data_IF_978095146275
#
_entry.id   IF_978095146275
#
_cell.length_a   1.000
_cell.length_b   1.000
_cell.length_c   1.000
_cell.angle_alpha   90.00
_cell.angle_beta   90.00
_cell.angle_gamma   90.00
#
_symmetry.space_group_name_H-M   'P 1'
#
loop_
_entity.id
_entity.type
_entity.pdbx_description
1 polymer ?
#
# COMPACT_ATOMS: atom_id res chain seq x y z
N UNK A 1 17.59 37.69 21.68
CA UNK A 1 17.16 36.57 20.83
C UNK A 1 17.76 36.74 19.57
N UNK A 2 19.06 36.79 19.51
CA UNK A 2 19.21 36.60 17.85
C UNK A 2 19.01 35.48 17.27
N UNK A 3 18.71 35.01 16.16
CA UNK A 3 18.06 34.06 15.16
C UNK A 3 19.45 32.98 15.12
N UNK A 4 19.38 32.17 14.89
CA UNK A 4 20.48 30.63 14.40
C UNK A 4 19.89 31.04 12.60
N UNK A 5 20.64 31.61 12.64
CA UNK A 5 21.04 31.20 10.74
C UNK A 5 21.72 30.05 10.89
N UNK A 6 20.56 29.04 10.29
CA UNK A 6 21.05 27.62 9.51
C UNK A 6 21.89 27.70 8.73
N UNK A 7 23.01 27.33 8.90
CA UNK A 7 24.13 27.22 7.76
C UNK A 7 23.75 26.11 6.91
N UNK A 8 23.21 26.35 5.38
CA UNK A 8 23.03 25.45 4.70
C UNK A 8 23.92 24.90 3.98
N UNK A 9 24.54 23.63 4.32
CA UNK A 9 25.91 23.08 3.86
C UNK A 9 25.54 23.03 2.48
N UNK A 10 26.22 23.74 1.46
CA UNK A 10 26.54 23.19 0.15
C UNK A 10 27.23 21.45 -0.26
N UNK A 11 26.34 21.14 -0.71
CA UNK A 11 27.00 19.33 -0.72
C UNK A 11 28.25 19.69 -2.05
N UNK A 12 29.13 18.84 -1.65
CA UNK A 12 30.86 18.73 -2.37
C UNK A 12 30.04 18.15 -3.82
N UNK A 13 31.32 18.46 -4.78
CA UNK A 13 31.27 18.27 -5.70
C UNK A 13 31.24 16.45 -6.57
N UNK A 14 31.75 16.47 -5.60
CA UNK A 14 31.57 14.49 -5.49
C UNK A 14 30.34 13.74 -5.02
N UNK A 15 29.15 14.73 -4.44
CA UNK A 15 28.19 13.63 -4.52
C UNK A 15 26.85 14.43 -5.49
N UNK A 16 27.21 15.08 -6.19
CA UNK A 16 26.55 15.80 -7.17
C UNK A 16 27.09 15.55 -8.68
N UNK A 17 26.53 14.49 -9.61
CA UNK A 17 26.91 14.72 -11.21
C UNK A 17 25.73 15.50 -11.53
N UNK A 18 26.67 16.50 -11.90
CA UNK A 18 25.38 17.23 -12.48
C UNK A 18 25.82 16.99 -14.38
N UNK A 19 25.35 16.22 -15.32
CA UNK A 19 25.01 16.31 -16.12
C UNK A 19 24.07 17.23 -17.06
N UNK A 20 25.12 18.05 -17.57
CA UNK A 20 24.33 19.57 -18.50
C UNK A 20 25.64 19.49 -19.39
N UNK A 21 26.05 18.20 -20.16
CA UNK A 21 26.53 19.27 -21.53
C UNK A 21 25.72 19.91 -22.71
N UNK A 22 26.17 21.04 -22.83
CA UNK A 22 25.72 21.67 -23.73
C UNK A 22 25.68 20.72 -25.13
N UNK A 23 24.38 20.98 -25.81
CA UNK A 23 23.75 20.30 -27.02
C UNK A 23 25.53 20.38 -27.83
N UNK A 24 26.00 19.47 -28.29
CA UNK A 24 27.21 19.40 -29.40
C UNK A 24 26.52 19.07 -30.73
N UNK A 25 26.06 20.58 -31.30
CA UNK A 25 24.91 19.65 -32.82
C UNK A 25 26.06 19.31 -33.49
N UNK A 26 26.55 18.10 -33.44
CA UNK A 26 27.02 17.48 -34.33
C UNK A 26 26.19 16.31 -35.30
N UNK A 27 24.68 16.64 -34.61
CA UNK A 27 23.38 16.10 -35.94
C UNK A 27 24.04 16.49 -37.33
N UNK A 28 24.21 15.80 -38.47
CA UNK A 28 24.00 16.12 -39.79
C UNK A 28 22.93 16.72 -40.21
N UNK A 29 21.89 16.50 -39.54
CA UNK A 29 20.68 16.94 -40.24
C UNK A 29 20.14 17.77 -39.81
N UNK A 30 20.87 19.02 -38.69
CA UNK A 30 20.85 20.43 -38.57
C UNK A 30 21.33 21.27 -39.07
N UNK A 31 22.25 20.37 -40.34
CA UNK A 31 22.60 21.13 -41.57
C UNK A 31 21.32 21.66 -42.94
N UNK A 32 20.42 20.66 -43.03
CA UNK A 32 19.75 20.35 -43.62
C UNK A 32 18.26 21.49 -43.39
N UNK A 33 17.92 21.97 -44.46
CA UNK A 33 16.64 22.34 -44.55
C UNK A 33 15.36 21.55 -43.96
N UNK A 34 14.60 22.07 -43.79
CA UNK A 34 13.51 20.86 -43.15
C UNK A 34 12.08 20.29 -44.29
N UNK A 35 12.33 21.02 -45.55
CA UNK A 35 11.90 20.94 -46.60
C UNK A 35 12.63 19.70 -47.34
N UNK A 36 14.12 19.66 -46.91
CA UNK A 36 15.05 18.74 -47.95
C UNK A 36 14.89 17.46 -46.66
N UNK A 37 15.45 17.70 -45.24
CA UNK A 37 14.79 16.33 -44.77
C UNK A 37 13.75 15.57 -44.93
N UNK A 38 12.42 16.29 -44.89
CA UNK A 38 11.17 15.67 -45.03
C UNK A 38 10.79 14.72 -46.18
N UNK A 39 11.48 15.52 -47.56
CA UNK A 39 11.48 14.85 -48.59
C UNK A 39 12.14 14.02 -48.97
N UNK A 40 13.04 13.24 -47.63
CA UNK A 40 14.30 12.15 -47.67
C UNK A 40 13.34 10.81 -46.36
N UNK A 41 12.45 11.50 -46.02
CA UNK A 41 11.47 10.34 -45.25
C UNK A 41 10.62 10.02 -46.08
N UNK A 42 10.73 8.64 -46.38
CA UNK A 42 9.42 8.08 -47.17
C UNK A 42 8.15 7.50 -45.78
N UNK A 43 6.84 8.50 -45.90
CA UNK A 43 5.90 8.05 -44.77
C UNK A 43 4.65 8.85 -45.90
N UNK A 44 3.42 7.98 -45.94
CA UNK A 44 1.92 8.73 -46.25
C UNK A 44 1.61 9.35 -45.39
N UNK A 45 1.15 8.55 -44.11
CA UNK A 45 0.22 8.87 -42.71
C UNK A 45 1.36 8.85 -41.35
N UNK A 46 0.97 9.47 -40.35
CA UNK A 46 1.89 9.56 -39.26
C UNK A 46 1.21 8.02 -38.66
N UNK A 47 0.74 7.35 -38.60
CA UNK A 47 0.46 6.03 -38.58
C UNK A 47 1.17 5.15 -39.23
N UNK A 48 2.09 5.37 -40.06
CA UNK A 48 3.61 4.80 -40.58
C UNK A 48 4.68 4.41 -39.77
N UNK A 49 4.97 6.03 -38.54
CA UNK A 49 5.61 6.28 -37.98
C UNK A 49 5.94 5.03 -36.69
N UNK A 50 6.91 3.85 -36.84
CA UNK A 50 7.02 3.54 -35.68
C UNK A 50 7.36 4.17 -34.46
N UNK A 51 6.26 4.09 -33.58
CA UNK A 51 6.49 4.12 -31.81
C UNK A 51 7.40 3.56 -31.05
N UNK A 52 8.52 3.71 -30.93
CA UNK A 52 9.56 3.10 -29.81
C UNK A 52 8.24 2.44 -28.25
N UNK A 53 9.07 1.46 -28.06
CA UNK A 53 7.87 0.67 -26.57
C UNK A 53 8.50 1.16 -25.52
N UNK A 54 9.72 1.93 -25.16
CA UNK A 54 9.79 2.06 -24.07
C UNK A 54 9.52 3.58 -24.01
N UNK A 55 9.00 4.43 -23.05
CA UNK A 55 8.96 5.97 -22.63
C UNK A 55 10.13 6.61 -22.45
N UNK A 56 11.50 5.80 -22.34
CA UNK A 56 12.63 6.52 -21.83
C UNK A 56 13.13 7.03 -23.85
N UNK A 57 12.71 6.20 -24.78
CA UNK A 57 13.22 6.45 -26.26
C UNK A 57 11.97 7.38 -26.86
N UNK A 58 10.73 7.54 -26.36
CA UNK A 58 9.81 8.44 -26.93
C UNK A 58 10.12 9.67 -26.11
N UNK A 59 11.27 9.69 -25.55
CA UNK A 59 11.76 11.35 -25.14
C UNK A 59 12.37 12.03 -26.05
N UNK A 60 12.00 13.20 -27.18
CA UNK A 60 12.30 13.91 -27.75
C UNK A 60 13.23 15.02 -27.51
N UNK A 61 14.87 15.38 -27.77
CA UNK A 61 15.78 16.53 -27.81
C UNK A 61 16.30 16.31 -26.51
N UNK A 62 16.40 15.23 -25.51
CA UNK A 62 16.88 15.14 -23.77
C UNK A 62 17.80 14.16 -24.20
N UNK A 63 18.50 13.74 -24.99
CA UNK A 63 19.72 12.73 -25.03
C UNK A 63 20.46 12.06 -24.11
N UNK A 64 20.41 13.42 -23.37
CA UNK A 64 21.39 13.67 -21.63
C UNK A 64 20.57 13.26 -21.13
N UNK A 65 19.13 13.34 -20.76
CA UNK A 65 18.44 13.11 -19.70
C UNK A 65 18.15 11.73 -20.25
N UNK A 66 17.94 11.27 -20.83
CA UNK A 66 17.49 9.93 -21.60
C UNK A 66 18.73 8.48 -21.01
N UNK A 67 20.08 9.41 -21.13
CA UNK A 67 20.97 8.63 -20.36
C UNK A 67 21.12 8.58 -19.28
N UNK A 68 21.00 9.95 -18.48
CA UNK A 68 20.96 10.20 -16.57
C UNK A 68 20.14 9.05 -16.09
N UNK A 69 18.62 9.27 -16.97
CA UNK A 69 17.78 8.50 -16.38
C UNK A 69 17.77 6.82 -16.66
N UNK A 70 18.51 6.59 -17.17
CA UNK A 70 19.08 5.10 -17.64
C UNK A 70 19.89 4.53 -16.18
N UNK A 71 20.71 5.41 -16.40
CA UNK A 71 22.30 5.64 -15.24
C UNK A 71 21.34 5.60 -13.84
N UNK A 72 20.59 6.28 -13.38
CA UNK A 72 19.96 6.76 -12.59
C UNK A 72 18.96 5.44 -11.93
N UNK A 73 18.51 4.78 -12.52
CA UNK A 73 17.76 3.55 -12.67
C UNK A 73 18.18 2.35 -12.16
N UNK A 74 18.96 1.82 -12.91
CA UNK A 74 20.21 1.45 -12.79
C UNK A 74 20.82 1.01 -11.07
N UNK A 75 21.09 2.58 -10.62
CA UNK A 75 21.81 2.75 -9.28
C UNK A 75 20.88 3.04 -8.25
N UNK A 76 19.42 3.00 -8.54
CA UNK A 76 18.85 3.16 -7.91
C UNK A 76 18.83 4.69 -7.34
N UNK A 77 19.43 5.70 -8.08
CA UNK A 77 19.78 6.81 -7.15
C UNK A 77 18.84 8.06 -7.83
N UNK A 78 18.84 9.07 -6.48
CA UNK A 78 17.62 10.19 -6.42
C UNK A 78 18.02 11.39 -7.59
N UNK A 79 17.17 11.83 -8.41
CA UNK A 79 17.41 12.78 -9.59
C UNK A 79 16.86 14.10 -8.74
N UNK A 80 17.35 15.11 -9.04
CA UNK A 80 16.74 16.23 -9.42
C UNK A 80 16.61 16.54 -10.66
N UNK A 81 15.52 17.17 -11.51
CA UNK A 81 15.29 17.81 -13.05
C UNK A 81 15.04 19.29 -12.63
N UNK A 82 15.37 19.99 -13.54
CA UNK A 82 15.79 21.36 -13.64
C UNK A 82 15.00 21.84 -14.93
N UNK A 83 13.96 22.29 -15.11
CA UNK A 83 13.85 22.61 -16.44
C UNK A 83 12.25 23.82 -16.52
N UNK A 84 12.01 24.18 -17.55
CA UNK A 84 10.72 24.88 -17.55
C UNK A 84 9.47 24.33 -17.66
N UNK A 85 8.50 24.25 -17.31
CA UNK A 85 7.27 24.04 -17.30
C UNK A 85 6.96 23.19 -18.81
N UNK A 86 6.58 21.91 -18.60
CA UNK A 86 6.54 21.18 -20.15
C UNK A 86 7.52 20.72 -20.81
N UNK A 87 8.55 21.02 -20.47
CA UNK A 87 9.70 19.89 -21.24
C UNK A 87 9.66 18.73 -20.77
N UNK A 88 8.55 18.17 -20.17
CA UNK A 88 8.95 16.87 -19.98
C UNK A 88 9.14 15.65 -18.63
N UNK A 89 9.59 16.46 -17.86
CA UNK A 89 10.15 16.09 -16.58
C UNK A 89 9.45 14.72 -16.15
N UNK A 90 7.96 15.05 -15.95
CA UNK A 90 7.07 14.27 -15.66
C UNK A 90 7.11 12.88 -16.50
N UNK A 91 7.31 12.97 -17.45
CA UNK A 91 7.55 11.61 -18.56
C UNK A 91 8.97 10.81 -18.58
N UNK A 92 9.65 11.90 -18.22
CA UNK A 92 11.18 11.32 -18.10
C UNK A 92 11.37 10.33 -16.88
N UNK A 93 10.44 11.16 -15.51
CA UNK A 93 10.26 10.47 -13.89
C UNK A 93 9.92 8.97 -14.46
N UNK A 94 8.42 9.03 -15.16
CA UNK A 94 7.43 7.98 -15.83
C UNK A 94 8.73 6.97 -16.10
N UNK A 95 9.74 7.57 -17.27
CA UNK A 95 10.16 6.14 -18.11
C UNK A 95 11.04 5.86 -16.83
N UNK A 96 11.68 5.59 -16.00
CA UNK A 96 12.34 5.64 -15.17
C UNK A 96 12.12 4.26 -14.38
N UNK A 97 10.53 3.88 -14.22
CA UNK A 97 10.02 3.07 -13.42
C UNK A 97 9.78 1.38 -14.71
N UNK A 98 10.06 1.80 -16.03
CA UNK A 98 10.29 0.76 -16.91
C UNK A 98 11.86 0.24 -17.00
N UNK A 99 12.77 0.94 -16.62
CA UNK A 99 13.78 1.05 -16.39
C UNK A 99 14.58 0.59 -15.25
N UNK A 100 13.64 0.48 -14.25
CA UNK A 100 13.96 -0.38 -12.67
C UNK A 100 14.12 -1.61 -12.89
N UNK A 101 15.09 -2.24 -11.87
CA UNK A 101 15.32 -3.81 -12.13
C UNK A 101 13.65 -4.35 -11.72
N UNK A 102 13.55 -5.41 -12.07
CA UNK A 102 12.40 -5.88 -12.00
C UNK A 102 12.66 -6.95 -10.84
N UNK A 103 12.94 -6.39 -9.29
CA UNK A 103 13.08 -7.12 -8.31
C UNK A 103 11.70 -7.63 -7.65
N UNK A 104 11.43 -8.22 -6.73
CA UNK A 104 10.01 -8.97 -6.28
C UNK A 104 9.72 -7.59 -5.72
N UNK A 105 8.59 -6.99 -6.40
CA UNK A 105 7.38 -6.11 -4.90
C UNK A 105 7.30 -6.64 -4.17
N UNK A 106 7.11 -5.80 -3.00
CA UNK A 106 6.27 -6.19 -1.36
C UNK A 106 5.44 -5.76 -1.00
N UNK A 107 4.22 -6.55 -0.03
CA UNK A 107 3.24 -6.10 -0.23
C UNK A 107 3.53 -5.57 1.51
N UNK A 108 2.93 -4.58 1.92
CA UNK A 108 3.32 -4.17 3.12
C UNK A 108 2.04 -4.33 4.37
N UNK A 109 2.42 -5.30 5.58
CA UNK A 109 1.51 -5.12 6.35
C UNK A 109 1.61 -4.55 7.93
N UNK A 110 0.49 -4.52 8.88
CA UNK A 110 0.38 -3.66 10.32
C UNK A 110 0.03 -4.52 10.80
N UNK A 111 0.77 -5.25 11.57
CA UNK A 111 -0.08 -6.30 12.71
C UNK A 111 -0.16 -5.46 13.99
N UNK A 112 -1.39 -5.54 14.77
CA UNK A 112 -1.20 -5.47 16.53
C UNK A 112 -0.11 -5.51 16.79
N UNK A 113 0.06 -5.14 17.51
CA UNK A 113 1.08 -5.52 18.83
C UNK A 113 0.52 -5.23 20.58
N UNK A 114 0.91 -6.73 20.81
CA UNK A 114 0.45 -6.97 22.12
C UNK A 114 0.74 -6.43 23.46
N UNK A 115 2.43 -6.17 23.32
CA UNK A 115 3.56 -4.88 24.17
C UNK A 115 2.64 -4.13 24.02
N UNK A 116 2.92 -3.26 23.24
CA UNK A 116 2.41 -1.51 23.11
C UNK A 116 1.34 -1.21 22.06
N UNK A 117 0.40 -0.84 22.37
CA UNK A 117 -1.05 -1.28 20.92
C UNK A 117 -0.90 0.24 20.26
N UNK A 118 0.00 1.45 20.60
CA UNK A 118 0.17 2.55 20.19
C UNK A 118 1.16 2.24 19.12
N UNK A 119 2.22 1.37 19.11
CA UNK A 119 3.46 0.74 18.05
C UNK A 119 2.86 -0.10 17.49
N UNK A 120 2.29 0.02 16.22
CA UNK A 120 1.81 -1.16 15.60
C UNK A 120 3.28 -1.84 14.80
N UNK A 121 3.15 -3.23 14.41
CA UNK A 121 4.56 -3.77 13.78
C UNK A 121 4.21 -4.13 12.47
N UNK A 122 4.93 -3.49 11.50
CA UNK A 122 5.27 -3.40 10.12
C UNK A 122 5.49 -4.58 9.74
N UNK A 123 5.59 -5.15 8.54
CA UNK A 123 6.17 -6.31 8.44
C UNK A 123 6.06 -6.78 6.76
N UNK A 124 7.13 -6.72 6.21
CA UNK A 124 7.09 -6.91 4.49
C UNK A 124 7.31 -8.22 4.20
N UNK A 125 6.31 -8.54 2.92
CA UNK A 125 6.77 -9.87 1.97
C UNK A 125 6.55 -9.52 1.07
N UNK A 126 7.04 -11.11 0.30
CA UNK A 126 6.97 -10.61 -1.20
C UNK A 126 5.39 -10.05 -1.68
N UNK A 127 4.55 -9.76 -3.05
CA UNK A 127 3.88 -9.45 -3.86
C UNK A 127 2.78 -10.40 -3.93
N UNK A 128 1.93 -10.51 -3.40
CA UNK A 128 0.29 -11.02 -3.56
C UNK A 128 0.83 -12.32 -2.40
N UNK A 129 1.34 -12.30 -1.74
CA UNK A 129 1.51 -12.70 0.01
C UNK A 129 1.06 -12.26 0.88
N UNK A 130 0.96 -11.12 1.08
CA UNK A 130 -0.10 -9.88 1.69
C UNK A 130 -1.35 -10.53 2.01
N UNK A 131 -2.09 -10.53 0.86
CA UNK A 131 -3.52 -10.99 0.78
C UNK A 131 -3.91 -12.62 1.02
N UNK A 132 -2.87 -13.27 0.91
CA UNK A 132 -3.37 -14.35 1.04
C UNK A 132 -2.99 -14.90 2.70
N UNK A 133 -2.20 -14.30 3.44
CA UNK A 133 -2.19 -14.14 4.89
C UNK A 133 -2.86 -13.83 5.59
N UNK A 134 -3.84 -12.42 5.41
CA UNK A 134 -4.95 -11.97 5.62
C UNK A 134 -6.41 -12.43 5.61
N UNK A 135 -6.35 -13.46 4.40
CA UNK A 135 -7.34 -14.02 3.90
C UNK A 135 -7.49 -15.74 4.86
N UNK A 136 -5.89 -16.09 5.23
CA UNK A 136 -5.96 -17.50 5.86
C UNK A 136 -5.96 -17.14 7.34
N UNK A 137 -5.68 -15.55 8.07
CA UNK A 137 -5.97 -15.49 9.69
C UNK A 137 -7.83 -15.59 9.57
N UNK A 138 -8.02 -14.78 8.63
CA UNK A 138 -9.73 -14.34 8.72
C UNK A 138 -10.70 -15.26 8.47
N UNK A 139 -10.02 -16.65 7.78
CA UNK A 139 -10.65 -17.70 7.27
C UNK A 139 -10.79 -18.66 8.94
N UNK A 140 -9.97 -18.87 9.14
CA UNK A 140 -9.12 -19.61 10.42
C UNK A 140 -9.54 -19.03 12.01
N UNK A 141 -9.92 -17.27 12.41
CA UNK A 141 -10.94 -16.79 13.02
C UNK A 141 -12.39 -17.14 13.21
N UNK A 142 -12.81 -16.97 11.53
CA UNK A 142 -14.08 -17.35 11.32
C UNK A 142 -14.23 -19.13 11.75
N UNK A 143 -13.44 -19.73 11.38
CA UNK A 143 -13.68 -21.13 11.88
C UNK A 143 -13.50 -21.45 13.72
N UNK A 144 -12.54 -20.96 13.86
CA UNK A 144 -12.56 -20.74 15.57
C UNK A 144 -13.98 -20.38 15.96
N UNK A 145 -14.60 -19.07 15.31
CA UNK A 145 -16.05 -18.93 15.98
C UNK A 145 -17.18 -19.72 15.80
N UNK A 146 -17.08 -20.19 14.15
CA UNK A 146 -17.96 -21.68 14.40
C UNK A 146 -18.13 -22.62 15.07
N UNK A 147 -16.60 -23.16 15.26
CA UNK A 147 -16.86 -24.25 16.21
C UNK A 147 -17.05 -23.92 17.45
N UNK A 148 -16.53 -22.94 17.93
CA UNK A 148 -16.94 -21.66 19.68
C UNK A 148 -18.35 -21.99 19.63
N UNK A 149 -19.29 -21.62 18.46
CA UNK A 149 -20.64 -21.96 18.47
C UNK A 149 -21.44 -22.68 18.91
N UNK A 150 -20.93 -23.89 17.81
CA UNK A 150 -21.26 -25.23 17.90
C UNK A 150 -21.17 -25.68 19.19
N UNK A 151 -19.73 -25.72 19.72
CA UNK A 151 -19.63 -26.78 21.03
C UNK A 151 -20.30 -25.75 21.88
N UNK A 152 -20.59 -24.94 22.01
CA UNK A 152 -21.24 -23.75 23.07
C UNK A 152 -23.26 -24.23 22.92
N UNK A 153 -23.65 -24.54 21.51
CA UNK A 153 -25.07 -25.14 21.18
C UNK A 153 -24.80 -26.12 21.41
N UNK A 154 -23.96 -27.46 20.80
CA UNK A 154 -24.41 -28.33 21.97
C UNK A 154 -24.65 -28.71 23.51
N UNK A 155 -23.40 -27.64 24.08
CA UNK A 155 -23.22 -27.68 26.10
C UNK A 155 -24.71 -27.29 25.97
N UNK A 156 -24.84 -26.45 26.02
CA UNK A 156 -26.45 -25.83 26.15
C UNK A 156 -27.78 -27.12 25.97
N UNK A 157 -27.40 -27.55 24.18
CA UNK A 157 -28.63 -28.46 24.06
C UNK A 157 -28.49 -29.86 25.31
N UNK A 158 -27.54 -30.13 25.65
CA UNK A 158 -27.19 -31.29 26.98
C UNK A 158 -27.81 -30.90 28.30
N UNK A 159 -27.68 -29.46 28.63
CA UNK A 159 -28.17 -28.90 29.86
C UNK A 159 -29.57 -29.19 29.74
N UNK A 160 -30.43 -28.47 28.69
CA UNK A 160 -31.52 -28.56 28.35
C UNK A 160 -32.39 -29.80 28.32
N UNK A 161 -31.59 -30.77 27.73
CA UNK A 161 -32.13 -32.20 28.04
C UNK A 161 -31.89 -32.60 28.98
N UNK A 162 -30.87 -32.70 30.29
CA UNK A 162 -31.12 -32.84 31.46
C UNK A 162 -32.22 -32.16 32.32
N UNK A 163 -32.58 -31.14 31.86
CA UNK A 163 -33.58 -30.05 32.40
C UNK A 163 -34.76 -30.53 32.03
N UNK A 164 -34.76 -31.49 30.98
CA UNK A 164 -36.31 -31.90 30.80
C UNK A 164 -36.64 -33.42 31.08
N UNK A 165 -35.23 -34.27 31.14
CA UNK A 165 -35.42 -35.12 31.87
C UNK A 165 -35.69 -35.57 33.86
N UNK A 166 -35.38 -33.92 33.99
CA UNK A 166 -35.38 -33.81 35.58
C UNK A 166 -37.06 -33.47 35.98
N UNK A 167 -37.48 -32.75 34.58
CA UNK A 167 -38.88 -32.18 35.16
C UNK A 167 -39.89 -33.49 35.03
N UNK A 168 -39.39 -34.44 33.70
CA UNK A 168 -40.59 -35.45 33.80
C UNK A 168 -40.33 -36.87 34.70
N UNK A 169 -39.40 -36.28 35.83
CA UNK A 169 -39.48 -36.84 36.97
C UNK A 169 -40.06 -36.52 37.96
N UNK A 170 -39.69 -34.88 38.13
CA UNK A 170 -40.36 -34.20 39.21
C UNK A 170 -42.06 -33.94 38.87
N UNK A 171 -42.02 -33.80 37.58
CA UNK A 171 -43.78 -33.30 37.50
C UNK A 171 -44.59 -32.07 37.17
N UNK A 172 -43.25 -31.14 37.68
CA UNK A 172 -43.54 -29.74 37.98
C UNK A 172 -42.84 -28.75 37.02
N UNK A 173 -43.83 -28.13 36.14
CA UNK A 173 -44.04 -27.54 34.54
C UNK A 173 -43.40 -26.26 35.21
N UNK A 174 -43.61 -25.50 36.12
CA UNK A 174 -42.74 -24.21 36.91
C UNK A 174 -41.20 -24.17 36.59
N UNK A 175 -40.61 -25.36 36.90
CA UNK A 175 -39.25 -26.05 37.04
C UNK A 175 -38.97 -26.13 35.31
N UNK A 176 -39.50 -26.62 34.56
CA UNK A 176 -39.14 -26.31 33.25
C UNK A 176 -39.44 -24.78 32.63
N UNK A 177 -40.20 -24.24 33.05
CA UNK A 177 -40.39 -22.84 32.16
C UNK A 177 -39.43 -21.79 33.17
N UNK A 178 -39.01 -22.11 33.97
CA UNK A 178 -37.90 -21.18 34.77
C UNK A 178 -36.47 -21.66 34.04
N UNK A 179 -36.58 -22.63 34.56
CA UNK A 179 -35.04 -23.11 34.20
C UNK A 179 -34.79 -22.81 32.40
N UNK A 180 -36.13 -23.40 31.20
CA UNK A 180 -35.97 -22.90 29.97
C UNK A 180 -35.58 -21.38 29.87
N UNK A 181 -36.17 -20.46 30.51
CA UNK A 181 -36.27 -18.94 30.68
C UNK A 181 -34.62 -18.94 31.11
N UNK A 182 -34.09 -19.35 31.90
CA UNK A 182 -32.66 -18.84 32.25
C UNK A 182 -31.72 -19.45 31.68
N UNK A 183 -32.05 -20.39 30.79
CA UNK A 183 -31.14 -21.08 29.86
C UNK A 183 -31.03 -20.71 28.49
N UNK A 184 -31.85 -19.98 28.05
CA UNK A 184 -32.49 -18.95 26.50
C UNK A 184 -31.60 -17.33 26.71
N UNK A 185 -31.29 -17.04 28.61
CA UNK A 185 -30.99 -15.39 28.82
C UNK A 185 -29.30 -16.03 28.57
N UNK A 186 -28.88 -17.32 29.55
CA UNK A 186 -27.59 -17.53 29.74
C UNK A 186 -26.99 -17.62 28.48
N UNK A 187 -27.64 -18.40 27.82
CA UNK A 187 -26.96 -18.55 26.02
C UNK A 187 -26.88 -17.36 25.33
N UNK A 188 -27.96 -16.41 25.34
CA UNK A 188 -27.60 -15.06 24.68
C UNK A 188 -26.56 -14.31 25.57
N UNK A 189 -26.82 -14.27 26.86
CA UNK A 189 -25.36 -13.26 27.45
C UNK A 189 -24.36 -14.10 26.91
N UNK A 190 -23.75 -15.50 26.98
CA UNK A 190 -22.45 -15.92 26.60
C UNK A 190 -22.39 -15.71 25.29
N UNK A 191 -23.18 -15.90 24.62
CA UNK A 191 -22.80 -15.43 22.58
C UNK A 191 -22.38 -14.23 22.46
N UNK A 192 -23.41 -13.60 22.77
CA UNK A 192 -22.90 -11.60 23.14
C UNK A 192 -21.38 -11.28 23.41
N UNK A 193 -20.84 -12.42 23.94
CA UNK A 193 -19.47 -12.14 24.78
C UNK A 193 -18.37 -12.85 24.08
N UNK A 194 -18.55 -13.84 23.67
CA UNK A 194 -17.42 -14.99 22.74
C UNK A 194 -17.16 -14.37 21.84
N UNK A 195 -18.36 -13.46 20.52
CA UNK A 195 -17.89 -12.77 19.01
C UNK A 195 -16.74 -11.72 19.39
N UNK A 196 -16.79 -11.18 20.48
CA UNK A 196 -15.64 -9.64 20.28
C UNK A 196 -14.44 -9.05 20.24
N UNK A 197 -14.00 -10.29 20.44
CA UNK A 197 -12.29 -9.95 20.72
C UNK A 197 -11.40 -10.81 20.03
N UNK A 198 -12.19 -11.49 18.80
CA UNK A 198 -11.01 -11.83 18.05
C UNK A 198 -10.42 -11.33 16.52
N UNK A 199 -11.64 -9.99 15.81
CA UNK A 199 -11.07 -9.81 14.66
C UNK A 199 -10.08 -9.02 15.33
N UNK A 200 -10.15 -7.94 16.04
CA UNK A 200 -8.99 -7.13 16.49
C UNK A 200 -7.60 -7.39 16.12
N UNK A 201 -7.52 -8.99 15.76
CA UNK A 201 -6.16 -9.66 15.82
C UNK A 201 -5.49 -9.79 14.37
N UNK A 202 -6.44 -9.53 13.46
CA UNK A 202 -6.18 -9.44 11.96
C UNK A 202 -5.46 -8.41 11.46
N UNK A 203 -4.30 -8.66 10.68
CA UNK A 203 -3.57 -7.57 10.13
C UNK A 203 -3.83 -6.85 9.07
N UNK A 204 -4.06 -5.59 8.87
CA UNK A 204 -3.95 -4.82 7.98
C UNK A 204 -3.27 -4.79 6.77
N UNK A 205 -3.85 -4.94 5.48
CA UNK A 205 -2.65 -4.82 4.55
C UNK A 205 -2.61 -3.39 4.13
N UNK A 206 -1.79 -2.56 3.97
CA UNK A 206 -1.70 -1.25 3.93
C UNK A 206 -0.93 -1.26 2.08
N UNK A 207 -0.83 -1.59 1.82
CA UNK A 207 -0.30 -2.27 0.82
C UNK A 207 0.25 -3.47 -0.29
N UNK A 208 -0.56 -3.41 -1.49
CA UNK A 208 -0.68 -4.67 -2.12
C UNK A 208 -0.04 -4.37 -3.66
N UNK A 209 0.67 -5.18 -4.05
CA UNK A 209 1.43 -5.67 -5.17
C UNK A 209 1.22 -6.48 -5.84
N UNK A 210 0.57 -7.24 -7.36
CA UNK A 210 0.84 -7.99 -7.85
C UNK A 210 2.02 -8.15 -8.75
N UNK A 211 2.40 -10.13 -8.39
CA UNK A 211 3.60 -10.54 -8.81
C UNK A 211 4.22 -9.97 -10.17
N UNK A 212 3.01 -9.79 -11.11
CA UNK A 212 3.75 -9.56 -12.29
C UNK A 212 3.68 -7.88 -12.52
N UNK A 213 3.23 -7.19 -11.50
CA UNK A 213 3.88 -5.66 -11.94
C UNK A 213 4.63 -4.95 -12.23
N UNK A 214 4.17 -3.55 -12.64
CA UNK A 214 5.69 -2.55 -12.55
C UNK A 214 6.18 -2.35 -11.50
N UNK A 215 6.93 -1.77 -11.18
CA UNK A 215 7.34 -0.92 -10.40
C UNK A 215 6.68 0.63 -10.29
N UNK A 216 6.08 0.50 -9.36
CA UNK A 216 5.21 1.93 -8.81
C UNK A 216 5.73 3.07 -9.80
N UNK A 217 4.65 3.98 -9.97
CA UNK A 217 4.95 5.39 -10.07
C UNK A 217 4.43 6.34 -9.31
N UNK A 218 4.25 7.14 -8.13
CA UNK A 218 3.97 7.87 -7.37
C UNK A 218 3.82 9.29 -7.29
N UNK A 219 3.13 10.12 -8.11
CA UNK A 219 3.14 11.04 -8.08
C UNK A 219 2.83 12.05 -6.95
N UNK A 220 3.04 12.58 -6.03
CA UNK A 220 3.21 13.24 -4.85
C UNK A 220 3.34 14.31 -4.72
N UNK A 221 3.22 15.17 -6.07
CA UNK A 221 3.58 16.99 -6.10
C UNK A 221 2.06 17.43 -5.78
N UNK A 222 2.69 18.87 -4.76
CA UNK A 222 1.40 18.90 -3.78
C UNK A 222 1.10 18.64 -3.18
N UNK A 223 0.98 17.10 -2.63
CA UNK A 223 0.34 16.46 -1.47
C UNK A 223 0.46 17.00 -0.25
N UNK A 224 -0.42 17.03 0.75
CA UNK A 224 -0.24 17.64 2.33
C UNK A 224 0.58 16.37 2.93
N UNK A 225 1.02 16.50 4.12
CA UNK A 225 2.20 15.50 4.97
C UNK A 225 1.58 14.79 5.18
N UNK A 226 0.19 14.19 5.54
CA UNK A 226 -0.42 12.92 5.93
C UNK A 226 -0.50 12.19 4.58
N UNK A 227 -0.80 12.66 2.95
CA UNK A 227 -0.44 12.04 1.99
C UNK A 227 0.76 11.55 1.77
N UNK A 228 1.80 11.95 2.04
CA UNK A 228 2.71 12.35 1.65
C UNK A 228 3.56 10.99 2.86
N UNK A 229 3.50 11.62 3.95
CA UNK A 229 4.34 10.75 4.54
C UNK A 229 3.31 9.41 5.51
N UNK A 230 2.22 9.57 5.39
CA UNK A 230 0.91 8.67 6.57
C UNK A 230 0.37 9.02 7.52
N UNK A 231 -0.73 8.63 7.64
CA UNK A 231 -1.49 8.90 8.84
C UNK A 231 -1.93 8.06 9.54
N UNK A 232 -2.29 8.36 10.59
CA UNK A 232 -3.25 7.71 11.59
C UNK A 232 -4.56 8.30 11.72
N UNK A 233 -5.96 7.27 11.28
CA UNK A 233 -6.70 8.23 11.47
C UNK A 233 -7.34 8.18 13.27
N UNK A 234 -8.17 9.55 13.20
CA UNK A 234 -8.63 9.24 14.51
C UNK A 234 -9.85 8.99 14.73
N UNK A 235 -9.91 7.98 16.04
CA UNK A 235 -10.98 7.14 16.20
C UNK A 235 -12.03 8.66 17.45
N UNK A 236 -13.16 8.37 16.86
CA UNK A 236 -14.13 9.26 17.81
C UNK A 236 -14.52 7.95 19.18
N UNK A 237 -14.23 6.95 19.20
CA UNK A 237 -14.86 5.83 20.22
C UNK A 237 -13.95 5.22 21.14
N UNK A 238 -13.11 6.04 21.06
CA UNK A 238 -11.76 5.94 22.15
C UNK A 238 -12.02 5.75 23.75
N UNK A 239 -13.20 5.59 24.75
CA UNK A 239 -14.17 5.61 25.64
C UNK A 239 -15.10 5.21 25.26
N UNK A 240 -15.43 4.27 24.76
CA UNK A 240 -16.88 3.59 24.53
C UNK A 240 -17.10 1.79 25.03
N UNK A 241 -15.81 1.31 24.83
CA UNK A 241 -15.32 0.37 24.68
C UNK A 241 -15.32 -0.59 23.28
N UNK A 242 -15.82 0.47 21.98
CA UNK A 242 -16.02 -0.14 20.86
C UNK A 242 -15.02 0.73 19.83
N UNK A 243 -13.34 0.27 20.74
CA UNK A 243 -12.66 1.04 19.82
C UNK A 243 -11.59 0.46 18.78
N UNK A 244 -11.47 1.05 18.04
CA UNK A 244 -10.70 0.51 16.64
C UNK A 244 -8.80 0.54 16.89
N UNK A 245 -8.81 -1.07 16.51
CA UNK A 245 -7.39 -1.31 16.94
C UNK A 245 -6.55 -0.47 16.30
N UNK A 246 -5.32 0.34 17.14
CA UNK A 246 -4.27 1.37 16.35
C UNK A 246 -4.03 0.81 14.89
N UNK A 247 -3.55 -0.74 14.79
CA UNK A 247 -3.14 -1.39 13.60
C UNK A 247 -4.33 -0.54 12.24
N UNK A 248 -5.13 -0.89 12.66
CA UNK A 248 -6.80 -0.67 11.74
C UNK A 248 -6.71 1.13 10.99
N UNK A 249 -6.06 1.16 11.65
CA UNK A 249 -6.08 2.92 11.83
C UNK A 249 -5.31 3.87 10.92
N UNK A 250 -3.60 2.72 10.93
CA UNK A 250 -2.41 3.32 10.08
C UNK A 250 -2.97 3.50 8.50
N UNK A 251 -2.86 4.29 8.07
CA UNK A 251 -2.69 4.42 6.35
C UNK A 251 -1.63 4.93 6.12
N UNK A 252 -1.29 4.32 4.47
CA UNK A 252 0.01 4.44 4.21
C UNK A 252 0.16 6.15 3.52
N UNK A 253 1.67 6.76 3.43
CA UNK A 253 1.74 7.96 2.46
C UNK A 253 2.27 7.48 1.41
N UNK A 254 2.77 8.06 0.31
CA UNK A 254 3.08 8.49 -1.32
C UNK A 254 4.39 7.52 -0.98
N UNK A 255 5.29 8.14 -0.11
CA UNK A 255 6.60 7.54 0.07
C UNK A 255 6.90 5.65 0.47
N UNK A 256 5.49 5.79 1.41
CA UNK A 256 5.21 3.72 1.17
C UNK A 256 4.79 3.14 0.17
N UNK A 257 3.83 3.82 -0.83
CA UNK A 257 3.09 3.35 -1.70
C UNK A 257 4.91 3.36 -3.09
N UNK A 258 5.56 4.08 -3.05
CA UNK A 258 6.64 4.86 -3.90
C UNK A 258 8.04 3.27 -3.63
N UNK A 259 7.22 2.58 -2.41
CA UNK A 259 8.69 1.40 -2.26
C UNK A 259 8.62 0.58 -3.37
N UNK A 260 10.47 0.58 -3.37
CA UNK A 260 10.93 -0.17 -4.87
C UNK A 260 10.56 0.41 -5.74
N UNK A 261 9.75 1.45 -6.22
CA UNK A 261 9.44 2.29 -7.11
C UNK A 261 10.18 3.53 -7.61
N UNK A 262 9.01 4.83 -8.14
CA UNK A 262 9.57 5.91 -8.30
C UNK A 262 8.87 6.59 -7.64
N UNK A 263 9.07 8.20 -6.38
CA UNK A 263 8.17 8.90 -5.82
C UNK A 263 8.53 9.89 -6.78
N UNK A 264 7.41 10.60 -7.70
CA UNK A 264 7.91 12.03 -8.09
C UNK A 264 7.25 13.14 -7.43
N UNK A 265 8.33 14.09 -7.40
CA UNK A 265 7.57 15.91 -6.86
C UNK A 265 7.73 16.78 -7.73
N UNK A 266 7.05 17.46 -8.60
CA UNK A 266 7.39 18.59 -9.13
C UNK A 266 7.35 20.34 -8.47
#
# INVERSE_FOLDING_TARGET
MTGEDIEVLEPSEDEVTIWAPEPTGSDEILNQGVEQWIASVEFESTEDVPIPETLVDQVIGQETGSVVIRKAAEQRRHMLMIGDPGTGKSMLAKSMTELLPRDVLEDVLVYPNEDDENEPRIRCVPASRGERIVKLQREAIRQQHERSQKMLLIAFAAIGFLLIIATLQTGDIITLLFGGFLLMFGYMFIRGRLGASDESRIPKLLIKHDASEMPPFVDATATLSGSLLGDVRHDPFQSGGMETSAHDRVEPGAIHRAHKGVLYID
#
